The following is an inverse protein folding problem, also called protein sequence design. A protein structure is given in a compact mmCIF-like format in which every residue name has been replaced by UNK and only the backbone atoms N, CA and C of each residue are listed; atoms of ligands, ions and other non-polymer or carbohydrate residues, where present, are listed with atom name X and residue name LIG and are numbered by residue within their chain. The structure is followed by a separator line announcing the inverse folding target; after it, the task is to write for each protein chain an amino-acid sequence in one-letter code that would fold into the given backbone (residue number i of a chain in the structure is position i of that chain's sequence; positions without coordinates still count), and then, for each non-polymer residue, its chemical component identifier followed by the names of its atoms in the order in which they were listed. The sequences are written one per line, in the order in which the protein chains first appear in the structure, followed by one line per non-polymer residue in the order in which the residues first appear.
data_IF_933655327016
#
_entry.id   IF_933655327016
#
_cell.length_a   1.000
_cell.length_b   1.000
_cell.length_c   1.000
_cell.angle_alpha   90.00
_cell.angle_beta   90.00
_cell.angle_gamma   90.00
#
_symmetry.space_group_name_H-M   'P 1'
#
loop_
_entity.id
_entity.type
_entity.pdbx_description
1 polymer ?
#
# COMPACT_ATOMS: atom_id res chain seq x y z
N UNK A 1 9.27 -20.60 5.79
CA UNK A 1 9.46 -19.32 5.10
C UNK A 1 10.46 -18.43 4.55
N UNK A 2 11.62 -19.36 5.31
CA UNK A 2 13.38 -18.11 5.06
C UNK A 2 13.73 -18.84 3.67
N UNK A 3 13.89 -20.41 3.34
CA UNK A 3 13.92 -20.66 1.98
C UNK A 3 13.81 -19.52 0.68
N UNK A 4 12.02 -19.25 0.79
CA UNK A 4 11.70 -18.78 -0.59
C UNK A 4 12.27 -17.36 -0.88
N UNK A 5 12.45 -16.67 0.24
CA UNK A 5 13.32 -14.99 0.51
C UNK A 5 14.89 -15.17 0.22
N UNK A 6 15.36 -16.38 0.59
CA UNK A 6 16.56 -16.18 0.09
C UNK A 6 16.96 -17.05 -1.32
N UNK A 7 16.31 -17.57 -2.25
CA UNK A 7 15.63 -17.66 -3.13
C UNK A 7 15.43 -16.13 -4.15
N UNK A 8 14.31 -15.84 -3.55
CA UNK A 8 14.06 -14.62 -3.90
C UNK A 8 15.68 -13.36 -4.62
N UNK A 9 16.31 -13.26 -3.53
CA UNK A 9 17.57 -12.19 -3.38
C UNK A 9 18.43 -12.79 -4.74
N UNK A 10 18.96 -14.01 -5.14
CA UNK A 10 19.20 -14.47 -6.01
C UNK A 10 19.07 -14.20 -7.61
N UNK A 11 17.82 -14.08 -7.70
CA UNK A 11 17.15 -13.72 -8.91
C UNK A 11 17.49 -12.66 -9.71
N UNK A 12 18.08 -12.50 -11.10
CA UNK A 12 18.45 -11.38 -11.81
C UNK A 12 17.08 -10.10 -11.58
N UNK A 13 17.91 -9.18 -11.89
CA UNK A 13 17.12 -8.16 -12.02
C UNK A 13 15.89 -8.30 -12.86
N UNK A 14 16.13 -8.75 -13.83
CA UNK A 14 14.65 -8.70 -14.84
C UNK A 14 13.64 -9.18 -14.64
N UNK A 15 13.96 -10.25 -13.57
CA UNK A 15 12.74 -10.90 -13.21
C UNK A 15 12.33 -10.74 -12.32
N UNK A 16 12.71 -10.16 -11.16
CA UNK A 16 12.35 -9.05 -9.99
C UNK A 16 11.65 -7.83 -10.34
N UNK A 17 12.49 -6.83 -11.81
CA UNK A 17 11.32 -6.34 -12.66
C UNK A 17 10.44 -6.66 -13.01
N UNK A 18 9.98 -7.77 -13.56
CA UNK A 18 8.94 -8.00 -14.02
C UNK A 18 7.95 -9.05 -13.12
N UNK A 19 8.43 -8.98 -11.73
CA UNK A 19 7.45 -9.49 -10.62
C UNK A 19 6.98 -8.30 -10.05
N UNK A 20 7.71 -7.06 -9.93
CA UNK A 20 7.36 -6.07 -9.52
C UNK A 20 6.27 -5.03 -10.75
N UNK A 21 6.33 -5.60 -11.67
CA UNK A 21 5.89 -4.81 -12.99
C UNK A 21 4.06 -5.72 -12.74
N UNK A 22 4.11 -6.80 -12.40
CA UNK A 22 3.14 -7.55 -12.55
C UNK A 22 2.15 -7.23 -10.89
N UNK A 23 2.84 -7.22 -10.49
CA UNK A 23 2.41 -7.02 -8.67
C UNK A 23 1.52 -5.29 -8.90
N UNK A 24 2.27 -4.17 -9.34
CA UNK A 24 1.50 -3.04 -9.95
C UNK A 24 0.47 -3.26 -10.60
N UNK A 25 0.41 -4.10 -11.63
CA UNK A 25 -0.72 -4.02 -12.30
C UNK A 25 -1.77 -5.39 -11.60
N UNK A 26 -1.42 -5.99 -10.99
CA UNK A 26 -2.79 -6.46 -9.65
C UNK A 26 -2.81 -5.86 -8.95
N UNK A 27 -2.64 -4.76 -8.42
CA UNK A 27 -3.09 -3.39 -7.55
C UNK A 27 -3.64 -2.34 -8.54
N UNK A 28 -3.53 -1.90 -9.60
CA UNK A 28 -4.26 -1.48 -10.31
C UNK A 28 -5.51 -2.10 -10.82
N UNK A 29 -5.58 -3.05 -11.09
CA UNK A 29 -6.81 -3.60 -11.42
C UNK A 29 -7.86 -4.31 -9.90
N UNK A 30 -6.96 -4.77 -8.93
CA UNK A 30 -7.89 -4.38 -7.79
C UNK A 30 -8.54 -2.96 -7.20
N UNK A 31 -7.72 -1.99 -7.52
CA UNK A 31 -8.15 -0.53 -7.69
C UNK A 31 -9.44 -0.02 -8.30
N UNK A 32 -9.10 -0.52 -9.90
CA UNK A 32 -10.19 -0.09 -10.93
C UNK A 32 -11.72 -1.17 -10.34
N UNK A 33 -11.20 -2.23 -9.31
CA UNK A 33 -12.44 -2.89 -9.47
C UNK A 33 -13.11 -2.70 -7.82
N UNK A 34 -13.00 -2.35 -7.42
CA UNK A 34 -13.04 -1.09 -6.31
C UNK A 34 -13.91 -0.20 -6.46
N UNK A 35 -13.08 0.47 -7.30
CA UNK A 35 -13.59 1.76 -7.68
C UNK A 35 -14.62 1.64 -8.63
N UNK A 36 -14.91 0.92 -9.67
CA UNK A 36 -15.95 -0.13 -10.03
C UNK A 36 -17.20 -0.19 -9.78
N UNK A 37 -17.07 -1.23 -7.98
CA UNK A 37 -17.72 -1.78 -7.36
C UNK A 37 -18.76 -0.72 -6.41
N UNK A 38 -17.90 0.51 -6.44
CA UNK A 38 -19.08 2.11 -6.09
C UNK A 38 -19.84 2.65 -6.48
N UNK A 39 -20.10 2.40 -8.41
CA UNK A 39 -21.08 2.28 -9.07
C UNK A 39 -22.34 1.10 -8.60
N UNK A 40 -22.27 0.45 -7.93
CA UNK A 40 -23.28 -0.56 -7.81
C UNK A 40 -23.65 -0.51 -6.51
N UNK A 41 -22.80 0.34 -5.74
CA UNK A 41 -23.45 0.91 -4.29
C UNK A 41 -24.42 1.26 -4.18
N UNK A 42 -25.21 2.08 -4.97
CA UNK A 42 -26.42 3.27 -4.55
C UNK A 42 -27.45 2.74 -4.09
N UNK A 43 -27.62 1.45 -3.99
CA UNK A 43 -28.65 0.81 -2.53
C UNK A 43 -28.20 0.54 -1.42
N UNK A 44 -26.95 1.12 -0.91
CA UNK A 44 -26.95 1.24 0.51
C UNK A 44 -27.70 2.11 0.99
N UNK A 45 -27.73 1.76 2.93
CA UNK A 45 -28.38 2.62 4.14
C UNK A 45 -27.53 3.80 3.81
N UNK A 46 -26.41 4.27 3.79
CA UNK A 46 -25.49 5.48 3.82
C UNK A 46 -24.70 5.61 2.38
N UNK A 47 -24.99 5.91 1.49
CA UNK A 47 -24.29 5.52 0.35
C UNK A 47 -23.11 6.79 -0.31
N UNK A 48 -23.78 8.03 0.74
CA UNK A 48 -22.73 9.16 0.39
C UNK A 48 -20.97 8.74 0.87
N UNK A 49 -21.16 8.07 2.08
CA UNK A 49 -19.95 7.94 2.48
C UNK A 49 -19.10 6.90 2.13
N UNK A 50 -20.28 5.37 1.46
CA UNK A 50 -19.43 4.54 1.70
C UNK A 50 -19.08 4.53 -0.06
N UNK A 51 -19.76 5.23 -0.94
CA UNK A 51 -19.18 5.60 -2.33
C UNK A 51 -17.84 6.27 -2.42
N UNK A 52 -18.05 7.35 -1.71
CA UNK A 52 -16.60 8.30 -0.75
C UNK A 52 -15.32 7.25 -1.39
N UNK A 53 -15.58 6.97 0.01
CA UNK A 53 -14.56 5.60 0.72
C UNK A 53 -13.89 4.91 -0.63
N UNK A 54 -14.75 3.94 -1.15
CA UNK A 54 -14.47 3.27 -2.58
C UNK A 54 -14.03 3.55 -3.33
N UNK A 55 -14.49 5.02 -3.95
CA UNK A 55 -13.97 5.52 -5.09
C UNK A 55 -12.65 6.10 -4.85
N UNK A 56 -12.87 6.63 -3.44
CA UNK A 56 -11.28 7.17 -2.87
C UNK A 56 -10.50 5.78 -2.66
N UNK A 57 -10.75 4.84 -2.15
CA UNK A 57 -9.78 4.20 -2.15
C UNK A 57 -9.39 3.08 -3.29
N UNK A 58 -10.12 2.90 -4.01
CA UNK A 58 -10.05 2.29 -5.38
C UNK A 58 -9.26 3.53 -6.18
N UNK A 59 -9.34 4.56 -6.66
CA UNK A 59 -8.81 5.56 -7.85
C UNK A 59 -7.24 5.72 -6.55
N UNK A 60 -6.81 5.31 -5.32
CA UNK A 60 -5.88 5.42 -4.52
C UNK A 60 -4.95 3.96 -4.94
N UNK A 61 -5.24 3.08 -5.31
CA UNK A 61 -4.80 1.70 -5.38
C UNK A 61 -4.50 1.63 -6.73
N UNK A 62 -5.71 2.13 -7.69
CA UNK A 62 -5.62 2.17 -9.80
C UNK A 62 -4.18 3.17 -9.47
N UNK A 63 -4.10 4.60 -9.04
CA UNK A 63 -3.31 5.38 -9.01
C UNK A 63 -1.60 4.87 -8.89
N UNK A 64 -1.54 4.10 -7.36
CA UNK A 64 -0.01 3.88 -6.58
C UNK A 64 0.32 2.33 -7.89
N UNK A 65 -0.50 1.44 -8.22
CA UNK A 65 -0.61 0.59 -9.55
C UNK A 65 0.15 1.18 -10.55
N UNK A 66 -0.66 1.70 -11.42
CA UNK A 66 -0.17 2.16 -12.22
C UNK A 66 1.18 3.58 -12.30
N UNK A 67 1.46 3.94 -11.74
CA UNK A 67 2.80 4.45 -11.28
C UNK A 67 4.00 3.66 -10.88
N UNK A 68 3.83 2.30 -10.01
CA UNK A 68 4.60 0.74 -9.88
C UNK A 68 4.77 0.75 -11.44
N UNK A 69 3.90 0.53 -12.09
CA UNK A 69 3.87 -0.26 -13.31
C UNK A 69 4.81 0.83 -14.22
N UNK A 70 4.32 1.84 -14.54
CA UNK A 70 5.07 2.56 -15.49
C UNK A 70 6.88 2.75 -15.21
N UNK A 71 6.97 2.77 -14.06
CA UNK A 71 8.50 3.01 -13.66
C UNK A 71 9.13 1.68 -13.67
N UNK A 72 8.54 0.68 -13.17
CA UNK A 72 8.74 -0.63 -13.98
C UNK A 72 9.56 -1.32 -15.51
N UNK A 73 8.39 -0.82 -16.13
CA UNK A 73 8.53 -0.81 -17.36
C UNK A 73 9.51 0.58 -17.86
N UNK A 74 9.90 1.43 -17.53
CA UNK A 74 11.19 2.21 -17.67
C UNK A 74 12.40 1.24 -17.32
N UNK A 75 12.07 0.33 -16.35
CA UNK A 75 13.56 -0.04 -16.11
C UNK A 75 13.98 -1.72 -16.88
N UNK A 76 12.71 -1.85 -17.41
CA UNK A 76 12.72 -3.13 -18.18
C UNK A 76 13.20 -2.88 -19.20
N UNK A 77 13.08 -1.14 -20.29
CA UNK A 77 13.36 -1.11 -21.27
C UNK A 77 14.84 -0.27 -21.16
N UNK A 78 15.14 0.71 -20.49
CA UNK A 78 16.67 1.26 -20.24
C UNK A 78 17.29 0.20 -18.68
N UNK A 79 18.27 -0.68 -19.19
CA UNK A 79 19.28 -1.26 -18.80
C UNK A 79 20.18 -0.50 -17.49
N UNK A 80 20.61 0.60 -18.08
CA UNK A 80 21.68 1.53 -17.54
C UNK A 80 20.66 1.82 -16.21
N UNK A 81 20.05 2.82 -16.59
CA UNK A 81 19.09 3.46 -15.28
C UNK A 81 18.75 2.33 -14.17
N UNK A 82 18.46 0.95 -14.38
CA UNK A 82 18.64 -0.38 -13.72
C UNK A 82 19.10 -0.60 -13.34
N UNK A 83 20.69 -0.66 -13.45
CA UNK A 83 22.02 -0.58 -13.21
C UNK A 83 22.29 0.45 -12.21
N UNK A 84 22.03 1.67 -12.20
CA UNK A 84 22.14 2.84 -11.49
C UNK A 84 21.24 2.64 -10.33
N UNK A 85 20.15 2.69 -10.48
CA UNK A 85 19.00 2.13 -9.23
C UNK A 85 19.36 0.91 -8.15
N UNK A 86 19.86 0.07 -9.04
CA UNK A 86 20.11 -1.09 -8.22
C UNK A 86 21.42 -0.94 -6.94
N UNK A 87 22.50 -0.48 -7.36
CA UNK A 87 23.67 0.39 -7.05
C UNK A 87 22.91 1.38 -6.01
N UNK A 88 22.24 2.30 -5.68
CA UNK A 88 21.36 2.54 -4.99
C UNK A 88 20.94 2.18 -3.83
N UNK A 89 20.39 0.90 -5.02
CA UNK A 89 18.86 0.33 -3.72
C UNK A 89 20.13 -0.77 -2.38
N UNK A 90 21.12 -0.99 -2.80
CA UNK A 90 22.55 -1.89 -2.29
C UNK A 90 23.27 -0.76 -0.98
N UNK A 91 22.81 0.53 -1.19
CA UNK A 91 23.48 1.54 -0.58
C UNK A 91 23.06 0.97 1.02
N UNK A 92 23.85 0.61 2.19
CA UNK A 92 22.97 0.78 2.85
C UNK A 92 22.10 1.78 4.16
N UNK A 93 22.41 3.00 3.66
CA UNK A 93 22.04 3.74 3.96
C UNK A 93 20.33 4.52 3.70
N UNK A 94 20.77 3.89 2.59
CA UNK A 94 18.92 4.17 1.33
C UNK A 94 18.21 3.08 1.98
N UNK A 95 18.52 1.95 2.66
CA UNK A 95 17.98 1.06 2.84
C UNK A 95 16.94 1.05 4.47
N UNK A 96 18.31 1.89 5.21
CA UNK A 96 17.68 2.70 6.80
C UNK A 96 16.87 4.05 6.55
N UNK A 97 16.56 4.17 5.69
CA UNK A 97 16.17 5.59 5.33
C UNK A 97 14.29 5.00 4.73
N UNK A 98 14.56 3.82 3.86
CA UNK A 98 13.45 3.74 3.31
C UNK A 98 12.60 2.89 4.79
N UNK A 99 13.06 2.22 5.38
CA UNK A 99 12.63 1.57 6.85
C UNK A 99 12.16 2.88 7.59
N UNK A 100 12.99 3.47 7.69
CA UNK A 100 12.72 4.95 8.56
C UNK A 100 10.93 5.25 8.28
N UNK A 101 11.37 5.83 6.43
CA UNK A 101 10.05 6.80 6.16
C UNK A 101 9.19 5.44 6.28
N UNK A 102 8.99 4.32 6.25
CA UNK A 102 7.91 3.53 6.01
C UNK A 102 7.13 3.51 7.24
N UNK A 103 7.84 3.48 8.67
CA UNK A 103 7.72 3.55 10.01
C UNK A 103 7.12 4.68 10.06
N UNK A 104 7.88 5.82 9.80
CA UNK A 104 7.07 7.03 9.87
C UNK A 104 5.28 7.80 9.21
N UNK A 105 5.64 7.02 8.35
CA UNK A 105 4.26 6.62 7.18
C UNK A 105 3.09 6.00 7.95
N UNK A 106 3.27 4.98 8.46
CA UNK A 106 2.38 4.24 9.14
C UNK A 106 2.00 4.80 10.45
N UNK A 107 2.80 5.90 11.19
CA UNK A 107 2.55 6.34 12.35
C UNK A 107 1.78 7.51 12.08
N UNK A 108 2.39 8.80 11.08
CA UNK A 108 0.88 9.45 10.31
C UNK A 108 -0.34 8.99 10.02
N UNK A 109 -0.21 7.64 9.40
CA UNK A 109 -1.37 6.87 9.12
C UNK A 109 -2.15 6.88 9.78
N UNK A 110 -1.62 5.93 11.17
CA UNK A 110 -2.50 6.11 12.55
C UNK A 110 -2.60 7.41 12.92
N UNK A 111 -2.22 8.14 13.43
CA UNK A 111 -2.47 9.63 13.76
C UNK A 111 -3.68 10.03 12.92
N UNK A 112 -3.29 9.99 11.62
CA UNK A 112 -4.42 10.40 10.85
C UNK A 112 -6.12 10.28 11.28
N UNK A 113 -6.06 8.44 10.93
CA UNK A 113 -7.00 7.22 11.14
C UNK A 113 -7.85 7.65 12.70
N UNK A 114 -6.83 7.79 13.63
CA UNK A 114 -7.49 7.97 15.10
C UNK A 114 -7.62 9.51 15.27
N UNK A 115 -7.53 10.72 14.65
CA UNK A 115 -8.42 11.84 14.70
C UNK A 115 -9.48 11.59 13.86
N UNK A 116 -9.54 11.21 12.49
CA UNK A 116 -10.86 11.05 11.88
C UNK A 116 -12.05 10.37 12.70
N UNK A 117 -11.87 9.08 13.56
CA UNK A 117 -12.57 8.16 13.92
C UNK A 117 -12.95 9.24 15.08
N UNK A 118 -12.16 10.18 16.06
CA UNK A 118 -13.05 11.10 17.18
C UNK A 118 -13.51 12.43 16.62
N UNK A 119 -13.85 12.55 15.04
CA UNK A 119 -14.19 13.86 14.75
C UNK A 119 -15.65 13.19 14.09
N UNK A 120 -15.57 11.60 13.72
CA UNK A 120 -16.79 10.82 13.34
C UNK A 120 -17.74 10.11 14.10
N UNK A 121 -17.27 10.47 15.42
CA UNK A 121 -17.70 9.57 16.17
C UNK A 121 -18.85 10.68 17.27
N UNK A 122 -18.33 11.68 17.10
CA UNK A 122 -19.02 13.08 18.05
C UNK A 122 -20.81 13.35 17.53
N UNK A 123 -20.41 12.54 16.05
CA UNK A 123 -21.86 12.25 15.55
C UNK A 123 -22.87 11.15 15.17
N UNK A 124 -23.95 10.44 15.63
CA UNK A 124 -24.50 9.59 15.64
C UNK A 124 -25.06 9.17 14.03
N UNK A 125 -25.29 10.22 13.16
CA UNK A 125 -25.25 10.39 12.14
C UNK A 125 -24.01 9.24 10.70
N UNK A 126 -23.02 9.64 11.50
CA UNK A 126 -21.43 8.64 10.91
C UNK A 126 -21.34 7.16 11.64
N UNK A 127 -22.47 6.98 12.29
CA UNK A 127 -21.90 5.51 13.15
C UNK A 127 -21.07 4.45 11.82
N UNK A 128 -21.90 4.68 10.36
CA UNK A 128 -21.20 3.60 9.72
C UNK A 128 -19.29 3.76 9.49
N UNK A 129 -19.61 5.25 9.06
CA UNK A 129 -17.97 6.15 8.77
C UNK A 129 -17.29 5.52 9.79
N UNK A 130 -17.46 5.82 11.30
CA UNK A 130 -16.61 5.44 12.35
C UNK A 130 -16.51 3.81 12.34
N UNK A 131 -17.13 2.88 12.25
CA UNK A 131 -16.99 1.71 12.69
C UNK A 131 -15.80 1.02 11.12
N UNK A 132 -16.01 1.48 9.36
CA UNK A 132 -14.75 1.45 8.91
C UNK A 132 -13.97 2.25 9.44
N UNK A 133 -13.48 3.12 9.53
CA UNK A 133 -12.21 3.83 10.42
C UNK A 133 -11.60 2.78 11.65
N UNK A 134 -12.57 2.29 12.17
CA UNK A 134 -11.93 1.30 13.16
C UNK A 134 -11.27 0.31 12.97
N UNK A 135 -12.12 -0.46 11.45
CA UNK A 135 -11.59 -1.60 10.66
C UNK A 135 -10.09 -1.41 10.00
N UNK A 136 -10.06 0.02 9.26
CA UNK A 136 -8.61 0.31 8.66
C UNK A 136 -7.63 0.78 9.87
N UNK A 137 -8.44 1.19 11.17
CA UNK A 137 -7.26 1.57 12.32
C UNK A 137 -6.89 -0.16 12.79
N UNK A 138 -7.36 -0.93 12.99
CA UNK A 138 -6.76 -2.26 13.11
C UNK A 138 -6.35 -2.89 12.37
N UNK A 139 -6.24 -3.13 11.13
CA UNK A 139 -5.65 -3.29 9.99
C UNK A 139 -4.57 -2.66 9.74
N UNK A 140 -4.12 -1.48 10.69
CA UNK A 140 -3.26 -0.30 10.36
C UNK A 140 -1.88 -0.75 11.60
N UNK A 141 -2.74 -1.61 13.02
CA UNK A 141 -1.82 -1.91 13.58
C UNK A 141 -1.82 -3.15 13.68
N UNK A 142 -2.26 -4.17 12.66
CA UNK A 142 -1.67 -5.21 12.69
C UNK A 142 -0.56 -5.36 11.15
N UNK A 143 -0.28 -4.48 10.40
CA UNK A 143 0.85 -3.59 9.73
C UNK A 143 1.82 -3.37 10.76
N UNK A 144 1.91 -2.48 11.04
CA UNK A 144 2.54 -1.96 12.51
C UNK A 144 2.73 -3.37 13.36
N UNK A 145 2.66 -4.39 13.18
CA UNK A 145 2.48 -5.06 14.56
C UNK A 145 3.44 -6.24 13.73
N UNK A 146 3.38 -6.82 12.16
CA UNK A 146 4.18 -7.59 11.76
C UNK A 146 5.15 -6.53 11.03
N UNK A 147 5.41 -5.72 10.69
CA UNK A 147 6.03 -4.77 10.43
C UNK A 147 7.76 -4.82 11.92
N UNK A 148 6.79 -4.53 12.63
CA UNK A 148 7.60 -5.10 13.99
C UNK A 148 8.20 -6.06 14.47
N UNK A 149 7.15 -7.58 14.35
CA UNK A 149 8.00 -8.77 14.27
C UNK A 149 9.35 -8.99 13.29
N UNK A 150 9.10 -8.68 11.84
CA UNK A 150 10.03 -8.68 10.96
C UNK A 150 11.01 -7.92 11.50
N UNK A 151 11.32 -6.81 11.61
CA UNK A 151 12.54 -6.42 12.35
C UNK A 151 12.80 -6.93 13.56
N UNK A 152 12.01 -7.49 14.45
CA UNK A 152 12.31 -8.29 15.33
C UNK A 152 13.50 -9.63 14.88
N UNK A 153 12.73 -9.88 14.42
CA UNK A 153 13.07 -11.73 13.18
C UNK A 153 14.59 -11.13 12.79
N UNK A 154 14.66 -10.03 12.14
CA UNK A 154 15.72 -9.98 11.02
C UNK A 154 17.23 -9.17 11.65
N UNK A 155 16.99 -8.84 12.74
CA UNK A 155 18.19 -8.15 13.83
C UNK A 155 17.94 -8.58 14.82
#
# INVERSE_FOLDING_TARGET
MSANLFCFSRLPFRTKAKIRLWLGVGIAMVGLCVALLSFRLGEWPEPSFMTGFYVGTGGGLLGSGIVTAVRMGIYLRDAERARKAELEEMDERNRFIQMRSAQAAIWVLVGAVYLAIVVTSLSPALFLATVTLIWVLIGALILLLASYCICRYLY
#
